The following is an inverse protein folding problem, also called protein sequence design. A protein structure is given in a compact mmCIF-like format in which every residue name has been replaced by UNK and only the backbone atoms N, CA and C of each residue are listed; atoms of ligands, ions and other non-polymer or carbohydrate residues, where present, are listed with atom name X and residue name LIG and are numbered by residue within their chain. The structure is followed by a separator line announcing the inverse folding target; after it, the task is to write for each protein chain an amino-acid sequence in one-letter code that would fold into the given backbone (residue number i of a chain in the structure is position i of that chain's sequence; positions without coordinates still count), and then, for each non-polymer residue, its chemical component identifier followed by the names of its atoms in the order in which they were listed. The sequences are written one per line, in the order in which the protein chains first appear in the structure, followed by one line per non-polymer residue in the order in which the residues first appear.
data_IF_354535021584
#
_entry.id   IF_354535021584
#
_cell.length_a   1.000
_cell.length_b   1.000
_cell.length_c   1.000
_cell.angle_alpha   90.00
_cell.angle_beta   90.00
_cell.angle_gamma   90.00
#
_symmetry.space_group_name_H-M   'P 1'
#
loop_
_entity.id
_entity.type
_entity.pdbx_description
1 polymer ?
#
# COMPACT_ATOMS: atom_id res chain seq x y z
N UNK A 1 -1.63 -17.70 11.31
CA UNK A 1 0.11 -16.90 11.84
C UNK A 1 -0.32 -16.95 13.88
N UNK A 2 0.95 -16.62 13.99
CA UNK A 2 0.75 -15.72 15.20
C UNK A 2 -0.27 -14.85 15.44
N UNK A 3 -1.00 -14.07 16.55
CA UNK A 3 -1.69 -12.96 16.39
C UNK A 3 -0.94 -11.80 16.55
N UNK A 4 -0.12 -12.02 17.61
CA UNK A 4 1.01 -10.91 17.87
C UNK A 4 1.98 -10.68 16.96
N UNK A 5 2.15 -11.54 16.26
CA UNK A 5 2.95 -11.31 14.48
C UNK A 5 2.03 -10.64 13.39
N UNK A 6 0.75 -11.28 13.37
CA UNK A 6 -0.10 -10.46 12.33
C UNK A 6 -0.01 -8.88 12.88
N UNK A 7 -0.60 -8.59 13.96
CA UNK A 7 -0.44 -7.13 14.85
C UNK A 7 0.36 -6.39 14.40
N UNK A 8 1.89 -6.94 15.12
CA UNK A 8 2.94 -6.27 14.21
C UNK A 8 3.32 -6.20 13.08
N UNK A 9 3.23 -7.08 12.43
CA UNK A 9 2.88 -6.69 10.75
C UNK A 9 2.29 -5.78 10.03
N UNK A 10 1.06 -5.33 10.84
CA UNK A 10 -0.15 -4.19 10.50
C UNK A 10 0.34 -3.15 10.70
N UNK A 11 0.83 -3.02 11.85
CA UNK A 11 1.16 -2.21 12.36
C UNK A 11 2.36 -1.25 11.62
N UNK A 12 3.40 -2.01 11.54
CA UNK A 12 4.35 -1.32 11.11
C UNK A 12 4.37 -0.80 9.47
N UNK A 13 3.55 -1.97 8.33
CA UNK A 13 3.43 -2.00 7.01
C UNK A 13 2.29 -0.69 6.64
N UNK A 14 1.23 -0.75 7.23
CA UNK A 14 0.30 0.19 7.25
C UNK A 14 0.64 1.43 6.77
N UNK A 15 1.09 2.56 7.89
CA UNK A 15 1.30 3.63 7.71
C UNK A 15 2.37 3.84 6.66
N UNK A 16 3.39 2.81 6.10
CA UNK A 16 4.46 3.31 5.12
C UNK A 16 3.10 2.89 3.79
N UNK A 17 2.41 1.87 3.53
CA UNK A 17 1.92 1.69 2.34
C UNK A 17 0.76 2.93 2.20
N UNK A 18 0.02 3.79 3.47
CA UNK A 18 -0.58 4.25 3.17
C UNK A 18 0.61 5.71 2.99
N UNK A 19 1.81 6.01 3.32
CA UNK A 19 2.27 7.17 2.43
C UNK A 19 2.66 6.95 0.99
N UNK A 20 3.03 5.57 0.83
CA UNK A 20 3.93 5.44 -0.28
C UNK A 20 2.30 5.89 -1.48
N UNK A 21 1.27 5.51 -0.93
CA UNK A 21 0.06 5.77 -1.89
C UNK A 21 -0.53 7.16 -2.13
N UNK A 22 -0.13 8.12 -0.88
CA UNK A 22 -0.47 9.30 -1.01
C UNK A 22 0.85 10.01 -2.01
N UNK A 23 2.17 9.96 -1.79
CA UNK A 23 3.28 10.24 -2.47
C UNK A 23 3.11 10.16 -4.06
N UNK A 24 2.29 8.56 -4.43
CA UNK A 24 2.20 8.51 -5.80
C UNK A 24 1.07 9.34 -6.20
N UNK A 25 0.00 9.59 -5.51
CA UNK A 25 -1.36 10.20 -5.95
C UNK A 25 -0.81 11.76 -6.05
N UNK A 26 0.15 12.11 -5.43
CA UNK A 26 0.62 13.61 -5.09
C UNK A 26 1.63 13.80 -6.32
N UNK A 27 2.17 12.72 -7.02
CA UNK A 27 2.94 13.01 -8.34
C UNK A 27 1.89 12.81 -9.56
N UNK A 28 1.31 11.44 -9.33
CA UNK A 28 -0.06 11.54 -10.14
C UNK A 28 -0.63 12.97 -10.55
N UNK A 29 -1.16 13.61 -9.55
CA UNK A 29 -1.91 15.30 -9.61
C UNK A 29 -1.16 16.53 -9.99
N UNK A 30 0.42 16.01 -9.89
CA UNK A 30 1.02 16.91 -10.06
C UNK A 30 1.97 16.58 -11.66
N UNK A 31 1.45 15.54 -12.14
CA UNK A 31 1.96 15.53 -13.87
C UNK A 31 0.31 15.59 -14.88
N UNK A 32 0.53 16.69 -15.75
CA UNK A 32 -0.74 16.32 -16.42
C UNK A 32 -1.25 15.38 -17.02
N UNK A 33 -2.14 15.22 -16.51
CA UNK A 33 -3.62 14.03 -17.13
C UNK A 33 -3.16 13.03 -18.28
N UNK A 34 -2.07 12.59 -18.49
CA UNK A 34 -1.91 11.34 -19.30
C UNK A 34 -1.90 9.72 -19.02
N UNK A 35 -1.85 9.23 -17.53
CA UNK A 35 -1.31 8.29 -16.87
C UNK A 35 -2.61 8.00 -16.75
N UNK A 36 -2.95 6.62 -17.68
CA UNK A 36 -4.05 5.76 -17.07
C UNK A 36 -3.39 4.27 -16.25
N UNK A 37 -3.59 4.37 -15.11
CA UNK A 37 -4.63 3.44 -14.20
C UNK A 37 -3.27 3.16 -13.30
N UNK A 38 -3.52 2.83 -11.71
CA UNK A 38 -2.91 2.00 -10.68
C UNK A 38 -1.29 2.77 -10.24
N UNK A 39 -1.48 2.18 -9.07
CA UNK A 39 -0.37 2.19 -8.16
C UNK A 39 0.89 1.11 -8.99
N UNK A 40 2.18 1.54 -8.44
CA UNK A 40 3.54 0.42 -9.15
C UNK A 40 2.77 -1.12 -8.93
N UNK A 41 3.53 -1.96 -9.39
CA UNK A 41 3.23 -3.15 -9.56
C UNK A 41 3.80 -3.75 -7.87
N UNK A 42 4.74 -3.29 -7.66
CA UNK A 42 5.43 -3.62 -6.13
C UNK A 42 4.49 -3.04 -4.82
N UNK A 43 4.06 -1.57 -4.94
CA UNK A 43 3.06 -1.10 -4.33
C UNK A 43 1.71 -2.28 -4.38
N UNK A 44 1.08 -2.25 -5.52
CA UNK A 44 -0.48 -2.85 -5.46
C UNK A 44 -0.09 -4.17 -4.80
N UNK A 45 1.10 -4.79 -5.04
CA UNK A 45 1.90 -6.20 -4.47
C UNK A 45 1.44 -6.06 -3.16
N UNK A 46 2.34 -5.19 -2.40
CA UNK A 46 2.41 -4.88 -1.24
C UNK A 46 0.69 -4.43 -0.01
N UNK A 47 0.24 -3.67 -0.30
CA UNK A 47 -1.17 -3.35 -0.73
C UNK A 47 -2.55 -5.16 -0.38
N UNK A 48 -2.30 -5.78 -1.34
CA UNK A 48 -3.07 -6.79 -1.51
C UNK A 48 -2.28 -7.68 -0.30
N UNK A 49 -1.20 -7.91 -0.51
CA UNK A 49 -0.03 -9.00 1.36
C UNK A 49 -0.64 -8.41 2.33
N UNK A 50 -0.63 -7.24 2.52
CA UNK A 50 -1.59 -6.69 3.56
C UNK A 50 -2.99 -7.01 4.10
N UNK A 51 -3.71 -6.59 3.03
CA UNK A 51 -5.10 -6.78 2.96
C UNK A 51 -5.27 -8.65 3.18
N UNK A 52 -4.70 -9.49 2.57
CA UNK A 52 -4.91 -10.73 3.13
C UNK A 52 -4.24 -11.35 4.36
N UNK A 53 -3.10 -10.39 5.29
CA UNK A 53 -3.03 -10.78 6.17
C UNK A 53 -4.28 -10.11 7.60
N UNK A 54 -4.62 -9.10 6.79
CA UNK A 54 -5.88 -8.73 7.59
C UNK A 54 -7.02 -9.34 7.88
N UNK A 55 -7.45 -10.67 6.64
CA UNK A 55 -8.30 -11.03 6.60
C UNK A 55 -8.05 -12.53 6.96
N UNK A 56 -6.95 -12.78 7.13
CA UNK A 56 -6.68 -13.85 8.21
C UNK A 56 -6.66 -14.62 9.29
#
# INVERSE_FOLDING_TARGET
MNPELKARIIKTFEPIIEQAMWREDEVRNGMDSGSTGGYSHELTNAINLLEEIKRE
#
